data_IF_308562348445
#
_entry.id   IF_308562348445
#
_cell.length_a   1.000
_cell.length_b   1.000
_cell.length_c   1.000
_cell.angle_alpha   90.00
_cell.angle_beta   90.00
_cell.angle_gamma   90.00
#
_symmetry.space_group_name_H-M   'P 1'
#
loop_
_entity.id
_entity.type
_entity.pdbx_description
1 polymer ?
#
# COMPACT_ATOMS: atom_id res chain seq x y z
N UNK A 1 -1.94 -15.80 13.83
CA UNK A 1 -2.55 -15.00 13.04
C UNK A 1 -1.66 -14.28 12.37
N UNK A 2 -1.41 -14.65 10.95
CA UNK A 2 -0.02 -13.51 10.54
C UNK A 2 -1.10 -13.33 8.70
N UNK A 3 -0.76 -12.20 8.91
CA UNK A 3 -1.62 -11.57 7.47
C UNK A 3 -0.87 -11.01 6.83
N UNK A 4 -0.26 -11.53 5.49
CA UNK A 4 0.08 -10.76 4.22
C UNK A 4 -0.42 -9.44 3.71
N UNK A 5 0.66 -8.37 3.83
CA UNK A 5 0.10 -7.08 3.07
C UNK A 5 1.00 -7.11 1.83
N UNK A 6 0.39 -6.59 1.00
CA UNK A 6 0.73 -6.86 -0.90
C UNK A 6 0.53 -5.31 -1.58
N UNK A 7 1.71 -4.98 -2.05
CA UNK A 7 1.05 -3.96 -2.66
C UNK A 7 1.07 -4.20 -4.43
N UNK A 8 0.00 -3.81 -5.12
CA UNK A 8 -0.06 -4.17 -6.97
C UNK A 8 0.46 -3.26 -7.31
N UNK A 9 1.08 -2.03 -6.96
CA UNK A 9 2.03 -0.70 -7.34
C UNK A 9 3.34 -0.59 -6.80
N UNK A 10 4.17 -0.44 -8.38
CA UNK A 10 5.41 -0.24 -7.55
C UNK A 10 5.76 0.73 -7.44
N UNK A 11 4.84 1.69 -7.38
CA UNK A 11 5.60 3.69 -6.41
C UNK A 11 4.82 3.45 -5.15
N UNK A 12 4.14 2.21 -5.10
CA UNK A 12 3.34 2.25 -2.96
C UNK A 12 4.76 1.15 -2.29
N UNK A 13 6.09 1.52 -1.49
CA UNK A 13 6.66 1.45 -0.90
C UNK A 13 6.02 0.80 0.34
N UNK A 14 5.93 -0.34 1.04
CA UNK A 14 5.34 -0.98 2.41
C UNK A 14 6.60 -0.74 3.32
N UNK A 15 6.67 0.31 3.89
CA UNK A 15 7.76 0.37 4.57
C UNK A 15 7.00 -0.13 6.27
N UNK A 16 7.23 -1.70 5.83
CA UNK A 16 7.18 -2.82 7.18
C UNK A 16 6.96 -4.30 6.83
N UNK A 17 7.19 -5.24 7.50
CA UNK A 17 6.90 -6.70 7.14
C UNK A 17 5.77 -6.32 6.12
N UNK A 18 6.03 -7.25 5.37
CA UNK A 18 5.05 -7.87 4.31
C UNK A 18 4.08 -8.64 5.24
N UNK A 19 4.78 -9.45 6.43
CA UNK A 19 3.69 -10.32 6.70
C UNK A 19 3.65 -9.77 8.35
N UNK A 20 2.66 -9.29 9.25
CA UNK A 20 2.26 -8.82 10.18
C UNK A 20 1.33 -9.72 11.20
N UNK A 21 1.41 -9.69 12.63
CA UNK A 21 1.00 -10.54 13.56
C UNK A 21 0.13 -9.37 14.52
N UNK A 22 -1.37 -9.94 14.50
CA UNK A 22 -1.77 -9.11 15.53
C UNK A 22 -2.48 -7.75 15.28
N UNK A 23 -3.04 -7.04 16.02
CA UNK A 23 -3.43 -5.74 15.70
C UNK A 23 -1.97 -4.89 15.50
N UNK A 24 -1.57 -4.70 13.84
CA UNK A 24 0.16 -4.11 13.67
C UNK A 24 -0.59 -2.70 12.51
N UNK A 25 0.42 -2.18 13.11
CA UNK A 25 0.07 -0.86 11.98
C UNK A 25 0.66 -0.71 10.83
N UNK A 26 0.09 -0.70 9.17
CA UNK A 26 0.56 -0.67 7.73
C UNK A 26 1.21 0.11 7.82
N UNK A 27 2.55 0.42 7.54
CA UNK A 27 3.02 2.52 6.86
C UNK A 27 3.28 1.81 5.93
N UNK A 28 3.08 2.96 4.75
CA UNK A 28 3.26 3.00 3.00
C UNK A 28 3.34 4.04 2.79
N UNK A 29 4.73 4.60 2.02
CA UNK A 29 4.99 5.57 1.29
C UNK A 29 4.45 5.54 -0.39
N UNK A 30 3.98 6.64 -0.57
CA UNK A 30 3.64 6.93 -1.71
C UNK A 30 4.91 8.13 -2.93
N UNK A 31 5.63 7.18 -3.56
CA UNK A 31 5.96 7.92 -4.77
C UNK A 31 5.83 9.16 -5.27
N UNK A 32 6.72 10.25 -5.27
CA UNK A 32 6.12 11.39 -6.23
C UNK A 32 5.14 11.28 -7.29
N UNK A 33 4.59 12.11 -7.55
CA UNK A 33 4.01 11.85 -9.31
C UNK A 33 3.31 13.56 -9.78
N UNK A 34 4.31 13.80 -10.59
CA UNK A 34 4.04 15.00 -10.55
C UNK A 34 3.16 15.30 -12.54
N UNK A 35 3.00 14.34 -12.89
CA UNK A 35 2.55 14.23 -14.10
C UNK A 35 1.16 13.61 -14.53
N UNK A 36 0.77 12.31 -14.07
CA UNK A 36 -0.35 11.81 -14.04
C UNK A 36 -1.31 11.10 -13.11
N UNK A 37 -2.43 11.07 -12.86
CA UNK A 37 -3.13 10.32 -11.89
C UNK A 37 -3.22 9.21 -12.07
N UNK A 38 -2.90 8.61 -10.76
CA UNK A 38 -2.87 7.09 -10.29
C UNK A 38 -3.60 6.30 -9.80
N UNK A 39 -4.07 5.29 -10.03
CA UNK A 39 -4.80 4.15 -8.89
C UNK A 39 -3.66 3.26 -9.10
N UNK A 40 -3.63 2.71 -7.22
CA UNK A 40 -3.01 0.95 -7.06
C UNK A 40 -3.69 0.78 -5.81
N UNK A 41 -3.55 -0.30 -5.90
CA UNK A 41 -4.34 -1.21 -5.12
C UNK A 41 -3.29 -2.20 -3.70
N UNK A 42 -3.22 -1.93 -2.50
CA UNK A 42 -2.89 -2.24 -1.56
C UNK A 42 -3.31 -3.69 -0.71
N UNK A 43 -3.33 -4.67 -0.68
CA UNK A 43 -4.09 -5.97 0.01
C UNK A 43 -3.76 -6.23 1.10
N UNK A 44 -4.29 -5.92 2.23
CA UNK A 44 -4.04 -6.17 3.62
C UNK A 44 -4.83 -7.18 4.17
N UNK A 45 -4.21 -8.26 4.73
CA UNK A 45 -5.56 -9.17 5.45
C UNK A 45 -6.53 -9.34 4.78
N UNK A 46 -6.30 -9.87 3.25
CA UNK A 46 -7.82 -10.23 2.58
C UNK A 46 -8.06 -9.17 1.93
N UNK A 47 -7.94 -7.48 2.39
CA UNK A 47 -8.87 -6.66 2.31
C UNK A 47 -7.93 -5.54 1.28
N UNK A 48 -8.88 -4.95 0.36
CA UNK A 48 -8.62 -4.33 -0.83
C UNK A 48 -8.18 -2.91 -0.27
N UNK A 49 -7.22 -2.25 -0.23
CA UNK A 49 -7.07 -0.20 -0.01
C UNK A 49 -6.67 -0.20 -1.43
N UNK A 50 -7.67 0.68 -1.88
CA UNK A 50 -7.71 2.01 -3.32
C UNK A 50 -6.55 2.67 -2.98
N UNK A 51 -5.31 3.17 -3.15
CA UNK A 51 -4.53 4.38 -3.35
C UNK A 51 -4.90 5.05 -4.20
N UNK A 52 -5.85 6.32 -3.99
CA UNK A 52 -5.89 7.42 -5.81
C UNK A 52 -4.91 8.24 -5.01
N UNK A 53 -3.89 8.43 -6.24
CA UNK A 53 -3.11 9.64 -6.10
C UNK A 53 -3.22 10.86 -6.68
N UNK A 54 -3.58 12.14 -7.52
CA UNK A 54 -3.91 12.81 -7.99
C UNK A 54 -2.54 13.80 -8.34
N UNK A 55 -2.95 13.96 -9.71
CA UNK A 55 -1.08 14.98 -9.70
C UNK A 55 -1.29 16.20 -8.90
N UNK A 56 -0.01 16.89 -8.32
CA UNK A 56 0.08 17.84 -7.89
C UNK A 56 0.10 18.89 -8.50
#
# INVERSE_FOLDING_TARGET
>A
CDFSVKSNAKWIQINGADALSGNSVVSFRISVNPTISRIGTITIAGQTFTVRQSRI
#
